data_IF_651690852685
#
_entry.id   IF_651690852685
#
_cell.length_a   1.000
_cell.length_b   1.000
_cell.length_c   1.000
_cell.angle_alpha   90.00
_cell.angle_beta   90.00
_cell.angle_gamma   90.00
#
_symmetry.space_group_name_H-M   'P 1'
#
loop_
_entity.id
_entity.type
_entity.pdbx_description
1 polymer ?
#
# COMPACT_ATOMS: atom_id res chain seq x y z
N UNK A 1 14.44 -7.22 -21.70
CA UNK A 1 14.74 -5.67 -22.08
C UNK A 1 13.75 -5.36 -21.63
N UNK A 2 12.40 -5.63 -21.48
CA UNK A 2 10.80 -5.28 -21.81
C UNK A 2 10.41 -4.76 -19.98
N UNK A 3 11.67 -5.29 -19.02
CA UNK A 3 11.30 -4.99 -17.83
C UNK A 3 11.79 -3.96 -16.87
N UNK A 4 12.92 -3.30 -17.79
CA UNK A 4 13.37 -2.45 -16.64
C UNK A 4 13.10 -0.80 -17.10
N UNK A 5 12.25 -0.98 -18.38
CA UNK A 5 11.68 0.32 -18.59
C UNK A 5 9.95 0.56 -17.61
N UNK A 6 9.79 -0.49 -16.93
CA UNK A 6 8.73 -0.12 -15.55
C UNK A 6 9.66 0.19 -14.45
N UNK A 7 10.72 -0.05 -14.32
CA UNK A 7 11.37 0.32 -12.79
C UNK A 7 12.02 1.90 -13.03
N UNK A 8 12.43 1.81 -14.25
CA UNK A 8 13.03 3.57 -14.32
C UNK A 8 11.82 4.36 -14.49
N UNK A 9 10.32 4.02 -14.82
CA UNK A 9 8.80 4.99 -14.86
C UNK A 9 8.73 5.09 -13.20
N UNK A 10 9.18 3.99 -12.74
CA UNK A 10 8.67 3.98 -11.05
C UNK A 10 9.53 5.17 -10.20
N UNK A 11 10.93 5.45 -11.10
CA UNK A 11 11.83 6.68 -10.79
C UNK A 11 11.97 7.85 -10.89
N UNK A 12 10.81 8.06 -11.99
CA UNK A 12 10.68 9.00 -12.78
C UNK A 12 9.32 9.64 -12.02
N UNK A 13 9.19 10.13 -10.60
CA UNK A 13 8.33 10.28 -10.23
C UNK A 13 8.43 12.67 -9.56
N UNK A 14 8.34 13.05 -10.73
CA UNK A 14 9.07 14.78 -10.35
C UNK A 14 8.46 14.98 -9.22
N UNK A 15 9.10 15.29 -8.57
CA UNK A 15 8.88 15.79 -6.84
C UNK A 15 8.58 17.64 -6.89
N UNK A 16 7.25 18.18 -7.69
CA UNK A 16 6.65 19.26 -6.71
C UNK A 16 6.55 19.40 -5.56
N UNK A 17 7.45 20.20 -5.35
CA UNK A 17 7.18 20.67 -3.55
C UNK A 17 5.98 21.27 -3.41
N UNK A 18 4.67 20.34 -2.69
CA UNK A 18 3.56 20.45 -2.60
C UNK A 18 3.48 21.13 -1.33
N UNK A 19 3.80 22.86 -0.98
CA UNK A 19 3.22 23.68 0.05
C UNK A 19 1.70 23.85 -0.29
N UNK A 20 0.86 22.84 0.45
CA UNK A 20 -0.72 23.55 0.33
C UNK A 20 -1.59 22.30 0.91
N UNK A 21 -1.61 21.90 1.96
CA UNK A 21 -2.82 21.57 2.39
C UNK A 21 -3.08 22.13 3.69
N UNK A 22 -4.38 22.69 3.59
CA UNK A 22 -4.84 23.08 4.71
C UNK A 22 -4.47 22.05 6.10
N UNK A 23 -4.06 22.75 6.94
CA UNK A 23 -3.26 22.14 8.13
C UNK A 23 -4.31 21.76 9.30
N UNK A 24 -5.30 20.55 9.08
CA UNK A 24 -5.41 19.74 9.95
C UNK A 24 -4.52 19.27 10.88
N UNK A 25 -4.75 19.78 12.39
CA UNK A 25 -3.57 19.26 13.12
C UNK A 25 -3.44 17.07 12.80
N UNK A 26 -2.54 16.38 12.39
CA UNK A 26 -2.11 15.12 12.01
C UNK A 26 -1.35 15.40 13.22
N UNK A 27 -1.39 13.18 13.53
CA UNK A 27 -0.23 12.81 14.56
C UNK A 27 0.77 13.08 13.77
N UNK A 28 2.30 13.01 14.29
CA UNK A 28 3.56 13.36 13.04
C UNK A 28 3.81 11.67 13.43
N UNK A 29 3.50 11.06 14.46
CA UNK A 29 3.71 9.73 14.25
C UNK A 29 2.86 8.49 14.81
N UNK A 30 2.82 7.33 14.29
CA UNK A 30 1.50 6.38 14.83
C UNK A 30 2.62 5.33 14.25
N UNK A 31 2.11 4.06 15.80
CA UNK A 31 2.77 2.65 16.08
C UNK A 31 1.12 2.35 15.89
N UNK A 32 1.13 1.29 14.96
CA UNK A 32 0.64 0.38 14.78
C UNK A 32 0.98 -1.04 15.13
N UNK A 33 -0.08 -1.81 15.89
CA UNK A 33 0.13 -3.14 16.02
C UNK A 33 -0.86 -3.84 15.94
N UNK A 34 -0.90 -5.28 14.95
CA UNK A 34 -2.03 -5.65 14.37
C UNK A 34 -1.60 -7.19 14.24
N UNK A 35 -3.04 -8.11 14.12
CA UNK A 35 -2.81 -9.32 13.84
C UNK A 35 -3.29 -9.19 12.56
N UNK A 36 -2.44 -10.49 12.08
CA UNK A 36 -2.78 -10.80 10.33
C UNK A 36 -2.96 -12.32 9.95
N UNK A 37 -3.56 -12.28 9.13
CA UNK A 37 -3.89 -13.87 8.54
C UNK A 37 -3.44 -13.75 6.94
N UNK A 38 -2.53 -14.58 6.74
CA UNK A 38 -1.86 -14.81 5.33
C UNK A 38 -2.22 -16.14 4.41
N UNK A 39 -3.13 -15.70 3.42
CA UNK A 39 -2.84 -17.00 2.05
C UNK A 39 -2.13 -17.00 1.34
N UNK A 40 -1.33 -18.14 1.55
CA UNK A 40 -0.17 -18.76 0.83
C UNK A 40 -1.10 -18.87 -0.98
N UNK A 41 -0.51 -18.40 -2.26
CA UNK A 41 -0.60 -18.53 -3.36
C UNK A 41 0.39 -19.35 -4.42
N UNK A 42 -0.14 -19.77 -5.86
CA UNK A 42 0.09 -20.68 -6.38
C UNK A 42 1.15 -21.58 -5.94
N UNK A 43 2.70 -21.84 -5.79
CA UNK A 43 3.49 -22.42 -5.79
C UNK A 43 4.08 -22.67 -4.40
N UNK A 44 3.88 -21.57 -3.40
CA UNK A 44 3.79 -21.84 -2.30
C UNK A 44 2.67 -22.05 -1.32
N UNK A 45 1.39 -22.08 -1.81
CA UNK A 45 0.16 -23.15 -1.36
C UNK A 45 0.63 -24.84 -2.29
N UNK A 46 0.49 -24.87 -3.47
CA UNK A 46 0.47 -26.07 -3.81
C UNK A 46 1.85 -27.15 -3.74
N UNK A 47 3.00 -26.47 -3.16
CA UNK A 47 3.80 -26.85 -3.14
C UNK A 47 4.35 -27.63 -4.47
N UNK A 48 5.81 -27.93 -4.43
CA UNK A 48 6.68 -27.80 -5.46
C UNK A 48 6.76 -29.38 -5.77
N UNK A 49 7.03 -30.13 -6.92
CA UNK A 49 7.60 -31.12 -6.98
C UNK A 49 9.32 -31.12 -7.29
N UNK A 50 10.11 -31.18 -6.38
CA UNK A 50 11.65 -31.28 -7.06
C UNK A 50 12.05 -32.63 -8.26
N UNK A 51 12.78 -32.42 -8.64
CA UNK A 51 13.44 -33.06 -9.95
C UNK A 51 13.51 -34.71 -9.11
N UNK A 52 13.89 -34.65 -7.94
CA UNK A 52 14.43 -36.08 -7.27
C UNK A 52 13.54 -35.88 -5.92
N UNK A 53 12.41 -36.40 -6.60
CA UNK A 53 10.96 -36.90 -5.44
C UNK A 53 10.24 -36.62 -3.94
N UNK A 54 10.91 -35.65 -3.45
CA UNK A 54 10.64 -34.53 -2.30
C UNK A 54 10.08 -33.65 -2.83
N UNK A 55 8.85 -33.90 -2.87
CA UNK A 55 7.83 -33.24 -2.25
C UNK A 55 7.93 -31.93 -1.77
N UNK A 56 7.82 -30.27 -1.86
CA UNK A 56 8.18 -28.87 -1.18
C UNK A 56 6.76 -29.41 -0.40
N UNK A 57 6.58 -29.20 0.77
CA UNK A 57 5.58 -28.83 1.41
C UNK A 57 4.85 -28.00 1.25
N UNK A 58 3.47 -28.15 0.81
CA UNK A 58 2.50 -26.45 0.35
C UNK A 58 2.11 -26.36 1.88
N UNK A 59 1.56 -24.58 1.92
CA UNK A 59 1.25 -23.94 2.91
C UNK A 59 -0.39 -23.63 3.01
N UNK A 60 -1.03 -23.30 3.98
CA UNK A 60 -2.17 -23.71 3.93
C UNK A 60 -2.81 -22.21 4.12
N UNK A 61 -2.36 -22.29 5.57
CA UNK A 61 -2.23 -20.78 5.95
C UNK A 61 -1.43 -20.42 6.97
N UNK A 62 -1.19 -18.56 7.04
CA UNK A 62 -0.38 -18.06 7.77
C UNK A 62 -1.01 -17.81 9.17
N UNK A 63 -0.69 -17.71 10.14
CA UNK A 63 -1.02 -16.44 11.13
C UNK A 63 0.00 -15.60 12.16
N UNK A 64 -0.26 -14.58 12.29
CA UNK A 64 1.53 -13.54 12.69
C UNK A 64 0.50 -12.10 13.64
N UNK A 65 2.00 -11.40 13.76
CA UNK A 65 1.53 -9.74 13.97
C UNK A 65 2.31 -9.22 13.49
N UNK A 66 1.81 -8.37 13.44
CA UNK A 66 2.37 -6.79 12.71
C UNK A 66 2.65 -5.54 13.86
N UNK A 67 3.94 -5.08 13.37
CA UNK A 67 3.89 -3.54 14.48
C UNK A 67 4.99 -2.79 13.14
N UNK A 68 3.93 -1.42 12.99
CA UNK A 68 4.07 -0.67 11.77
C UNK A 68 4.69 1.06 12.74
N UNK A 69 5.63 1.35 12.27
CA UNK A 69 5.74 2.67 12.45
C UNK A 69 5.76 3.27 11.72
N UNK A 70 4.93 4.21 11.66
CA UNK A 70 3.99 5.88 10.77
C UNK A 70 4.86 6.84 11.10
N UNK A 71 6.21 7.36 10.12
CA UNK A 71 5.97 8.92 10.10
C UNK A 71 5.49 9.54 8.89
N UNK A 72 4.23 10.27 9.61
CA UNK A 72 3.88 11.40 8.64
C UNK A 72 4.90 12.46 8.28
N UNK A 73 4.79 12.61 7.01
CA UNK A 73 5.69 13.89 6.73
C UNK A 73 4.60 15.17 6.46
N UNK A 74 3.07 14.25 5.85
CA UNK A 74 1.95 15.88 5.56
C UNK A 74 0.62 14.60 6.13
N UNK A 75 -0.75 15.53 5.53
CA UNK A 75 -1.83 14.76 5.55
C UNK A 75 -1.65 13.46 5.09
N UNK A 76 -0.98 13.52 3.57
CA UNK A 76 -0.95 12.62 2.53
C UNK A 76 0.01 11.32 2.34
N UNK A 77 1.01 12.55 2.78
CA UNK A 77 2.61 11.12 2.87
C UNK A 77 3.66 10.98 3.67
N UNK A 78 3.49 9.78 4.01
CA UNK A 78 4.50 9.08 5.40
C UNK A 78 5.51 7.92 5.16
N UNK A 79 6.26 8.40 6.07
CA UNK A 79 7.32 6.96 5.97
C UNK A 79 6.82 6.04 6.44
N UNK A 80 6.78 4.08 6.39
CA UNK A 80 6.54 3.64 7.57
C UNK A 80 7.54 2.65 7.35
N UNK A 81 8.22 1.82 8.60
CA UNK A 81 8.59 0.84 8.96
C UNK A 81 8.16 -0.24 9.50
N UNK A 82 7.93 -1.54 8.70
CA UNK A 82 6.84 -2.46 9.04
C UNK A 82 7.78 -3.62 9.32
N UNK A 83 7.60 -4.06 10.83
CA UNK A 83 8.23 -5.52 11.26
C UNK A 83 6.94 -6.64 11.92
N UNK A 84 7.02 -7.41 11.53
CA UNK A 84 6.70 -8.68 12.37
C UNK A 84 6.75 -10.17 12.19
N UNK A 85 5.92 -11.19 12.53
CA UNK A 85 6.41 -12.37 12.93
C UNK A 85 5.32 -13.04 11.96
N UNK A 86 4.78 -13.90 11.19
CA UNK A 86 3.86 -14.61 10.36
C UNK A 86 4.31 -16.47 10.08
N UNK A 87 3.64 -17.41 11.22
CA UNK A 87 3.76 -18.63 11.52
C UNK A 87 2.88 -19.55 10.12
N UNK A 88 3.39 -20.34 8.97
CA UNK A 88 2.91 -20.90 8.66
C UNK A 88 2.85 -22.25 8.53
N UNK A 89 1.62 -23.00 8.50
CA UNK A 89 0.68 -23.85 8.56
C UNK A 89 1.33 -24.92 7.50
N UNK A 90 2.14 -26.01 7.49
CA UNK A 90 2.41 -26.46 5.98
C UNK A 90 0.83 -28.03 6.22
N UNK A 91 0.56 -27.92 4.90
CA UNK A 91 -0.64 -28.88 4.61
C UNK A 91 -0.26 -30.13 5.19
N UNK A 92 -1.26 -31.42 6.14
CA UNK A 92 -1.38 -32.10 6.34
C UNK A 92 -0.83 -33.47 5.29
N UNK A 93 -0.29 -33.02 4.27
CA UNK A 93 -0.17 -34.58 2.97
C UNK A 93 1.49 -34.72 3.05
N UNK A 94 2.12 -34.29 3.54
CA UNK A 94 3.62 -34.90 3.54
C UNK A 94 3.78 -35.32 5.00
N UNK A 95 4.35 -36.78 4.83
CA UNK A 95 5.02 -37.87 6.27
C UNK A 95 5.42 -37.75 6.89
N UNK A 96 6.02 -36.97 7.08
CA UNK A 96 6.57 -36.05 7.88
C UNK A 96 6.90 -34.62 8.84
N UNK A 97 5.31 -34.61 9.53
CA UNK A 97 5.09 -33.71 10.09
C UNK A 97 5.98 -32.44 11.14
N UNK A 98 6.35 -31.83 10.32
CA UNK A 98 7.84 -30.73 11.05
C UNK A 98 8.37 -29.87 10.14
N UNK A 99 7.38 -29.08 9.28
CA UNK A 99 7.62 -28.12 8.27
C UNK A 99 6.86 -26.92 8.27
N UNK A 100 6.33 -26.57 9.70
CA UNK A 100 6.08 -25.11 9.79
C UNK A 100 7.54 -24.14 10.29
N UNK A 101 7.43 -22.50 9.61
CA UNK A 101 8.22 -22.01 9.65
C UNK A 101 7.60 -20.11 10.02
N UNK A 102 8.52 -19.35 10.29
CA UNK A 102 8.02 -18.22 10.76
C UNK A 102 8.68 -17.33 9.96
N UNK A 103 7.83 -16.37 9.19
CA UNK A 103 8.30 -15.54 8.31
C UNK A 103 8.91 -14.10 9.25
N UNK A 104 10.16 -13.85 9.27
CA UNK A 104 9.90 -12.12 10.05
C UNK A 104 10.13 -10.85 8.83
N UNK A 105 8.77 -10.40 8.43
CA UNK A 105 9.10 -9.48 7.40
C UNK A 105 10.24 -7.94 7.98
N UNK A 106 11.47 -7.61 7.91
CA UNK A 106 11.27 -6.11 8.20
C UNK A 106 11.30 -5.23 6.74
N UNK A 107 10.40 -4.44 6.45
CA UNK A 107 10.17 -3.57 5.42
C UNK A 107 9.88 -1.95 5.57
N UNK A 108 10.03 -1.73 5.04
CA UNK A 108 9.84 0.21 4.85
C UNK A 108 9.37 0.53 3.48
N UNK A 109 8.15 1.14 3.92
CA UNK A 109 7.23 1.68 2.86
C UNK A 109 6.92 3.21 2.91
N UNK A 110 6.42 3.41 1.38
CA UNK A 110 6.29 4.87 1.58
C UNK A 110 4.68 4.84 1.61
N UNK A 111 3.46 5.32 2.88
CA UNK A 111 2.47 5.80 3.02
C UNK A 111 1.67 6.63 2.14
N UNK A 112 0.96 6.36 1.07
CA UNK A 112 -0.12 7.26 0.36
C UNK A 112 -1.57 7.64 1.56
N UNK A 113 -2.03 8.25 1.86
CA UNK A 113 -3.37 7.86 2.29
C UNK A 113 -3.99 9.10 1.57
N UNK A 114 -5.69 8.76 1.64
CA UNK A 114 -6.10 10.24 1.29
C UNK A 114 -7.78 9.81 1.89
N UNK A 115 -7.66 10.96 2.96
CA UNK A 115 -9.42 10.52 3.94
C UNK A 115 -8.69 9.48 5.03
N UNK A 116 -9.78 8.12 4.97
CA UNK A 116 -9.32 7.04 5.89
C UNK A 116 -8.64 6.41 4.74
N UNK A 117 -8.48 6.33 3.59
CA UNK A 117 -7.90 5.19 2.65
C UNK A 117 -6.33 5.49 2.83
N UNK A 118 -5.61 4.36 2.76
CA UNK A 118 -4.10 4.04 2.17
C UNK A 118 -3.86 3.52 1.33
N UNK A 119 -2.74 3.48 0.59
CA UNK A 119 -1.45 2.41 -0.14
C UNK A 119 -0.48 2.74 0.54
N UNK A 120 0.12 1.72 0.35
CA UNK A 120 1.36 1.82 0.76
C UNK A 120 2.68 0.72 0.31
N UNK A 121 3.31 0.74 -1.19
CA UNK A 121 4.27 0.30 -1.60
C UNK A 121 5.58 -0.09 -0.52
N UNK A 122 6.11 -1.72 -0.64
CA UNK A 122 6.46 -1.65 0.66
C UNK A 122 7.96 -2.36 -0.25
N UNK A 123 8.91 -2.12 0.24
CA UNK A 123 10.07 -3.36 0.22
C UNK A 123 11.20 -3.17 1.44
N UNK A 124 11.97 -4.90 1.47
CA UNK A 124 12.71 -5.04 2.53
C UNK A 124 13.07 -6.46 2.14
N UNK A 125 13.25 -7.04 3.36
CA UNK A 125 13.96 -8.49 3.96
C UNK A 125 13.59 -9.60 4.58
N UNK A 126 12.93 -10.24 4.64
CA UNK A 126 12.51 -11.09 5.42
C UNK A 126 13.17 -12.41 5.42
N UNK A 127 13.23 -12.17 6.80
CA UNK A 127 14.11 -13.62 7.63
C UNK A 127 13.45 -14.80 7.77
N UNK A 128 13.50 -16.17 7.56
CA UNK A 128 13.04 -17.03 8.44
C UNK A 128 12.98 -18.54 9.27
N UNK A 129 12.33 -18.08 10.67
CA UNK A 129 12.78 -19.23 11.74
C UNK A 129 12.59 -20.16 11.07
N UNK A 130 12.74 -21.02 11.85
CA UNK A 130 12.55 -22.83 11.95
C UNK A 130 12.11 -23.42 10.50
N UNK A 131 13.07 -22.40 9.53
CA UNK A 131 12.85 -23.47 8.01
C UNK A 131 14.47 -24.53 7.70
N UNK A 132 13.82 -25.32 8.16
CA UNK A 132 15.24 -26.47 7.46
C UNK A 132 15.11 -26.55 6.17
N UNK A 133 14.43 -26.24 5.05
CA UNK A 133 14.82 -26.15 3.57
C UNK A 133 14.49 -24.40 2.88
N UNK A 134 15.72 -24.26 2.33
CA UNK A 134 15.09 -23.42 0.94
C UNK A 134 15.39 -21.92 1.33
N UNK A 135 14.65 -21.63 2.13
CA UNK A 135 14.61 -20.23 2.81
C UNK A 135 15.69 -19.54 4.00
N UNK A 136 16.74 -20.84 4.08
CA UNK A 136 17.21 -20.62 5.63
C UNK A 136 18.05 -19.53 5.97
N UNK A 137 18.47 -18.14 5.44
CA UNK A 137 19.26 -17.34 5.07
C UNK A 137 18.24 -15.30 5.01
N UNK A 138 17.29 -15.86 4.80
CA UNK A 138 15.91 -15.21 4.69
C UNK A 138 16.25 -14.28 2.72
N UNK A 139 15.01 -13.52 2.66
CA UNK A 139 14.81 -13.38 0.75
C UNK A 139 14.32 -11.87 0.88
N UNK A 140 14.89 -11.12 0.00
CA UNK A 140 14.25 -9.73 -0.28
C UNK A 140 12.66 -9.94 -0.72
N UNK A 141 12.07 -9.10 0.14
CA UNK A 141 10.88 -8.80 0.36
C UNK A 141 10.11 -7.49 -0.34
N UNK A 142 8.77 -7.82 -1.32
CA UNK A 142 8.17 -6.46 -1.54
C UNK A 142 6.86 -6.92 -1.32
N UNK A 143 6.05 -5.99 -1.50
CA UNK A 143 4.59 -5.73 -1.58
C UNK A 143 3.52 -4.29 -1.95
N UNK A 144 2.77 -4.76 -1.38
CA UNK A 144 1.67 -3.72 -1.61
C UNK A 144 0.58 -3.78 -0.11
N UNK A 145 0.68 -3.21 0.51
CA UNK A 145 -0.43 -2.56 1.49
C UNK A 145 -1.55 -1.46 0.92
N UNK A 146 -2.46 -1.91 1.40
CA UNK A 146 -3.61 -1.34 0.83
C UNK A 146 -4.92 -1.42 2.22
N UNK A 147 -5.29 0.10 2.86
CA UNK A 147 -5.87 -0.43 3.62
C UNK A 147 -7.01 0.70 3.99
N UNK A 148 -7.95 0.67 5.50
CA UNK A 148 -8.97 1.38 5.39
C UNK A 148 -8.92 2.22 7.05
N UNK A 149 -8.61 3.12 8.24
CA UNK A 149 -9.10 3.63 9.01
C UNK A 149 -10.80 3.46 9.04
N UNK A 150 -11.08 2.27 9.59
CA UNK A 150 -12.58 1.81 9.97
C UNK A 150 -12.96 2.95 11.48
N UNK A 151 -11.90 3.14 12.32
CA UNK A 151 -11.96 4.20 13.10
C UNK A 151 -11.07 4.72 13.55
N UNK A 152 -10.82 5.98 14.67
CA UNK A 152 -9.77 6.55 14.83
C UNK A 152 -8.13 6.08 15.30
N UNK A 153 -8.97 5.18 15.59
CA UNK A 153 -7.65 3.99 16.31
C UNK A 153 -7.87 2.45 15.54
N UNK A 154 -8.64 2.24 15.15
CA UNK A 154 -8.36 1.16 14.17
C UNK A 154 -8.23 1.09 12.68
N UNK A 155 -7.27 0.10 11.91
CA UNK A 155 -7.31 0.01 10.51
C UNK A 155 -6.88 -1.54 10.08
N UNK A 156 -8.17 -1.19 8.97
CA UNK A 156 -8.46 -2.55 8.18
C UNK A 156 -7.35 -3.22 7.56
N UNK A 157 -6.45 -3.68 7.04
CA UNK A 157 -5.77 -3.53 5.62
C UNK A 157 -5.76 -4.93 5.35
N UNK A 158 -5.29 -5.09 3.79
CA UNK A 158 -5.22 -5.99 2.85
C UNK A 158 -3.43 -6.23 2.44
N UNK A 159 -2.29 -6.90 2.20
CA UNK A 159 -1.58 -6.68 2.05
C UNK A 159 -1.15 -7.64 0.80
N UNK A 160 -0.21 -7.65 -0.27
CA UNK A 160 0.22 -8.75 -1.20
C UNK A 160 1.40 -8.52 -0.73
N UNK A 161 2.26 -9.52 -0.36
CA UNK A 161 3.65 -9.88 -0.30
C UNK A 161 4.02 -11.07 -0.91
N UNK A 162 5.55 -10.80 -1.83
CA UNK A 162 6.54 -11.76 -2.82
C UNK A 162 7.99 -11.75 -1.83
N UNK A 163 8.39 -12.84 -1.60
CA UNK A 163 9.62 -13.04 -1.61
C UNK A 163 10.18 -13.52 -2.71
N UNK A 164 11.37 -13.82 -3.22
CA UNK A 164 12.24 -14.08 -3.80
C UNK A 164 13.67 -13.83 -3.85
N UNK A 165 13.88 -15.11 -3.79
CA UNK A 165 15.57 -15.90 -3.38
C UNK A 165 15.79 -16.83 -4.77
N UNK A 166 16.61 -16.60 -5.25
CA UNK A 166 17.58 -17.59 -6.28
C UNK A 166 16.39 -18.48 -6.80
N UNK A 167 15.52 -17.41 -7.69
CA UNK A 167 14.28 -18.44 -8.74
C UNK A 167 13.38 -18.92 -7.84
N UNK A 168 13.74 -19.46 -6.68
CA UNK A 168 12.46 -19.09 -5.68
C UNK A 168 11.60 -18.50 -5.60
N UNK A 169 10.34 -18.45 -5.58
CA UNK A 169 9.13 -17.31 -5.43
C UNK A 169 8.08 -17.76 -4.58
N UNK A 170 8.03 -17.20 -3.62
CA UNK A 170 6.66 -17.24 -2.77
C UNK A 170 5.98 -16.15 -2.56
N UNK A 171 4.86 -16.11 -2.68
CA UNK A 171 3.64 -14.97 -2.23
C UNK A 171 2.68 -15.20 -1.76
N UNK A 172 2.02 -14.25 -0.92
CA UNK A 172 0.84 -14.43 0.04
C UNK A 172 0.07 -13.22 -0.64
N UNK A 173 -1.41 -13.05 0.11
CA UNK A 173 -2.43 -12.20 0.22
C UNK A 173 -2.79 -12.10 2.28
N UNK A 174 -2.13 -10.94 2.69
CA UNK A 174 -2.66 -10.93 4.18
C UNK A 174 -3.33 -9.55 3.85
N UNK A 175 -4.50 -10.23 4.89
CA UNK A 175 -5.69 -9.62 5.28
C UNK A 175 -5.16 -9.17 7.19
N UNK A 176 -5.76 -7.98 7.63
CA UNK A 176 -5.15 -7.68 8.99
C UNK A 176 -6.06 -7.03 9.37
N UNK A 177 -6.00 -6.30 11.21
CA UNK A 177 -6.56 -5.89 11.67
C UNK A 177 -5.54 -4.92 12.85
N UNK A 178 -5.34 -3.76 12.60
CA UNK A 178 -4.51 -3.35 13.46
C UNK A 178 -4.94 -1.95 14.53
N UNK A 179 -4.62 -1.61 15.45
CA UNK A 179 -4.76 -1.28 16.50
C UNK A 179 -3.24 0.22 16.49
N UNK A 180 -3.96 1.90 16.35
CA UNK A 180 -2.96 2.32 15.68
C UNK A 180 -2.87 3.42 17.24
N UNK A 181 -2.10 3.58 17.96
CA UNK A 181 -1.22 4.69 19.00
C UNK A 181 -0.77 5.78 17.83
N UNK A 182 -1.69 6.58 18.97
CA UNK A 182 -0.58 8.52 17.58
C UNK A 182 0.09 8.45 18.81
N UNK A 183 1.38 8.70 18.72
CA UNK A 183 2.42 9.55 20.00
C UNK A 183 2.33 10.27 19.50
N UNK A 184 1.73 11.31 20.17
CA UNK A 184 1.50 12.93 20.89
C UNK A 184 3.33 12.99 21.16
N UNK A 185 3.95 13.72 20.15
CA UNK A 185 5.39 14.50 20.07
C UNK A 185 6.33 15.16 18.99
N UNK A 186 6.46 16.41 19.10
CA UNK A 186 6.85 17.13 18.46
C UNK A 186 6.40 17.90 16.62
N UNK A 187 5.54 18.68 17.34
CA UNK A 187 5.93 19.82 16.00
C UNK A 187 5.56 21.36 16.94
N UNK A 188 6.61 21.06 17.72
CA UNK A 188 6.50 22.68 18.63
C UNK A 188 7.42 23.56 18.07
N UNK A 189 8.44 23.45 17.18
CA UNK A 189 9.03 24.02 16.14
C UNK A 189 8.20 25.05 15.06
N UNK A 190 6.94 24.11 14.69
CA UNK A 190 5.58 25.22 13.61
C UNK A 190 5.27 25.90 14.55
N UNK A 191 4.84 25.42 15.86
CA UNK A 191 3.86 26.41 16.74
C UNK A 191 4.19 27.63 17.54
N UNK A 192 5.61 27.37 17.75
CA UNK A 192 6.35 28.89 18.58
C UNK A 192 6.40 29.89 17.63
N UNK A 193 7.07 29.42 16.37
CA UNK A 193 7.03 30.31 15.21
C UNK A 193 5.66 31.28 15.05
N UNK A 194 4.52 30.55 14.57
CA UNK A 194 3.12 30.48 14.30
C UNK A 194 2.34 31.87 16.02
N UNK A 195 2.67 31.80 16.67
CA UNK A 195 2.16 32.27 17.98
C UNK A 195 2.77 33.78 17.91
N UNK A 196 3.81 33.91 17.53
CA UNK A 196 4.24 35.18 17.60
C UNK A 196 4.46 36.27 16.74
N UNK A 197 3.59 35.65 15.74
CA UNK A 197 2.30 37.08 14.52
C UNK A 197 1.57 36.37 14.13
N UNK A 198 0.41 37.62 14.77
CA UNK A 198 -0.86 37.28 14.44
C UNK A 198 -0.94 37.15 12.43
N UNK A 199 -1.61 36.01 11.99
CA UNK A 199 -2.08 35.76 10.80
C UNK A 199 -2.13 36.71 9.77
N UNK A 200 -1.48 37.38 9.20
CA UNK A 200 -1.59 38.35 8.04
C UNK A 200 -3.12 37.85 7.41
N UNK A 201 -4.22 38.37 7.62
CA UNK A 201 -5.33 38.21 7.06
C UNK A 201 -5.12 37.77 5.85
N UNK A 202 -4.65 36.32 5.43
CA UNK A 202 -4.81 35.97 3.80
C UNK A 202 -5.61 35.89 3.24
N UNK A 203 -6.53 37.12 2.64
CA UNK A 203 -7.68 37.05 2.06
C UNK A 203 -7.95 35.83 1.17
N UNK A 204 -9.00 35.11 1.29
CA UNK A 204 -9.18 34.21 0.84
C UNK A 204 -9.08 34.47 -1.00
N UNK A 205 -8.47 33.48 -1.72
CA UNK A 205 -8.44 34.16 -3.18
C UNK A 205 -9.74 33.93 -3.57
N UNK A 206 -9.89 34.67 -4.70
CA UNK A 206 -11.42 35.11 -5.15
C UNK A 206 -11.01 34.66 -6.34
N UNK A 207 -11.81 33.56 -7.12
CA UNK A 207 -12.57 32.75 -7.88
C UNK A 207 -12.70 33.11 -8.98
N UNK A 208 -12.22 32.91 -10.31
CA UNK A 208 -13.40 33.68 -11.53
C UNK A 208 -14.10 32.07 -11.37
N UNK A 209 -15.09 31.97 -11.37
CA UNK A 209 -15.60 30.85 -11.58
C UNK A 209 -16.77 30.84 -13.12
N UNK A 210 -16.34 31.81 -13.51
CA UNK A 210 -16.86 32.02 -15.26
C UNK A 210 -16.06 31.91 -16.31
N UNK A 211 -14.41 31.94 -15.68
CA UNK A 211 -13.74 31.45 -16.78
C UNK A 211 -13.86 29.91 -17.80
N UNK A 212 -13.19 29.96 -18.58
CA UNK A 212 -13.32 28.71 -19.29
C UNK A 212 -11.86 27.81 -18.45
N UNK A 213 -10.99 28.26 -18.16
CA UNK A 213 -10.35 27.48 -17.21
C UNK A 213 -11.46 26.64 -16.19
N UNK A 214 -12.21 27.48 -15.29
CA UNK A 214 -12.50 26.94 -14.16
C UNK A 214 -13.44 25.30 -14.45
N UNK A 215 -14.13 25.96 -15.58
CA UNK A 215 -14.66 24.50 -16.14
C UNK A 215 -13.96 22.93 -16.45
N UNK A 216 -12.89 24.01 -17.17
CA UNK A 216 -11.40 22.60 -17.43
C UNK A 216 -11.25 22.04 -16.04
N UNK A 217 -10.98 22.68 -15.22
CA UNK A 217 -10.36 22.33 -13.96
C UNK A 217 -11.49 21.39 -12.96
N UNK A 218 -12.79 21.52 -13.23
CA UNK A 218 -13.72 20.50 -12.74
C UNK A 218 -13.96 19.32 -13.30
N UNK A 219 -13.89 19.63 -14.95
CA UNK A 219 -13.56 18.28 -15.81
C UNK A 219 -12.80 17.57 -15.22
N UNK A 220 -11.23 18.24 -14.94
CA UNK A 220 -10.10 17.15 -14.70
C UNK A 220 -10.37 16.67 -13.43
N UNK A 221 -11.08 17.39 -12.18
CA UNK A 221 -11.46 16.84 -10.84
C UNK A 221 -12.11 15.48 -11.13
N UNK A 222 -13.35 15.95 -11.62
CA UNK A 222 -14.33 14.92 -12.35
C UNK A 222 -13.83 13.62 -12.75
N UNK A 223 -12.40 13.73 -13.73
CA UNK A 223 -12.27 12.58 -14.15
C UNK A 223 -11.37 11.64 -13.27
N UNK A 224 -10.53 12.56 -12.41
CA UNK A 224 -9.96 11.99 -11.35
C UNK A 224 -10.20 11.13 -10.05
N UNK A 225 -11.84 11.73 -9.93
CA UNK A 225 -12.61 11.02 -8.74
C UNK A 225 -13.22 9.99 -9.39
N UNK A 226 -13.47 9.90 -10.88
CA UNK A 226 -14.18 8.85 -11.83
C UNK A 226 -12.99 7.64 -11.90
N UNK A 227 -11.64 8.20 -12.20
CA UNK A 227 -10.86 7.08 -11.91
C UNK A 227 -10.67 6.46 -10.78
N UNK A 228 -10.94 7.23 -9.71
CA UNK A 228 -10.48 6.35 -8.51
C UNK A 228 -11.59 5.40 -7.82
N UNK A 229 -13.00 5.99 -8.86
CA UNK A 229 -14.11 5.55 -8.14
C UNK A 229 -14.65 4.45 -8.98
N UNK A 230 -13.54 3.81 -10.10
CA UNK A 230 -13.54 3.26 -10.81
C UNK A 230 -12.61 2.18 -10.31
N UNK A 231 -11.25 2.81 -10.36
CA UNK A 231 -10.11 2.00 -9.82
C UNK A 231 -10.03 1.20 -8.74
N UNK A 232 -10.51 1.73 -7.75
CA UNK A 232 -10.37 1.14 -6.34
C UNK A 232 -11.57 0.21 -6.27
N UNK A 233 -12.86 0.10 -6.59
CA UNK A 233 -13.53 -1.18 -6.92
C UNK A 233 -13.29 -2.37 -8.01
N UNK A 234 -12.53 -1.85 -9.00
CA UNK A 234 -11.96 -3.03 -9.74
C UNK A 234 -10.99 -3.31 -9.05
N UNK A 235 -9.96 -2.69 -8.07
CA UNK A 235 -9.01 -3.59 -7.67
C UNK A 235 -8.88 -4.75 -6.97
N UNK A 236 -10.64 -4.26 -6.30
CA UNK A 236 -10.78 -5.19 -5.01
C UNK A 236 -11.31 -6.09 -5.85
N UNK A 237 -12.40 -6.28 -6.53
CA UNK A 237 -12.78 -7.13 -7.26
C UNK A 237 -12.10 -8.27 -8.10
N UNK A 238 -10.97 -7.44 -8.63
CA UNK A 238 -9.45 -8.78 -8.96
C UNK A 238 -8.72 -9.17 -7.99
N UNK A 239 -8.91 -8.74 -6.77
CA UNK A 239 -8.27 -8.93 -5.50
C UNK A 239 -9.38 -10.47 -4.90
N UNK A 240 -10.83 -10.32 -4.70
CA UNK A 240 -11.74 -10.91 -4.38
C UNK A 240 -11.76 -12.09 -5.19
N UNK A 241 -11.40 -11.91 -6.98
CA UNK A 241 -11.33 -12.97 -8.04
C UNK A 241 -10.15 -14.06 -7.74
N UNK A 242 -8.71 -12.89 -6.89
CA UNK A 242 -7.60 -13.68 -6.89
C UNK A 242 -7.84 -14.45 -6.02
N UNK A 243 -8.26 -14.06 -4.60
CA UNK A 243 -8.53 -15.10 -4.00
C UNK A 243 -9.71 -16.19 -3.94
N UNK A 244 -10.93 -15.94 -4.51
CA UNK A 244 -12.03 -17.31 -4.60
C UNK A 244 -10.96 -18.22 -5.92
N UNK A 245 -10.10 -17.37 -6.74
CA UNK A 245 -9.36 -18.51 -7.62
C UNK A 245 -8.55 -19.60 -7.15
N UNK A 246 -8.04 -18.88 -5.74
CA UNK A 246 -7.00 -19.52 -5.08
C UNK A 246 -8.02 -20.62 -4.07
N UNK A 247 -8.90 -20.56 -3.66
CA UNK A 247 -9.75 -21.68 -3.13
C UNK A 247 -10.67 -22.58 -4.03
N UNK A 248 -11.14 -22.09 -5.09
CA UNK A 248 -11.97 -22.96 -6.14
C UNK A 248 -11.24 -23.92 -6.93
N UNK A 249 -10.13 -23.54 -7.58
CA UNK A 249 -9.11 -23.63 -8.56
C UNK A 249 -10.01 -23.62 -10.24
N UNK A 250 -11.24 -22.81 -9.88
CA UNK A 250 -12.02 -22.74 -11.31
C UNK A 250 -12.10 -21.20 -12.38
N UNK A 251 -11.55 -20.61 -11.23
CA UNK A 251 -11.35 -18.94 -12.28
C UNK A 251 -9.96 -18.94 -12.60
N UNK A 252 -10.26 -18.53 -14.07
CA UNK A 252 -8.77 -18.50 -15.08
C UNK A 252 -7.88 -17.41 -14.31
N UNK A 253 -6.61 -17.55 -14.68
CA UNK A 253 -5.45 -16.58 -13.82
C UNK A 253 -5.53 -15.55 -14.85
N UNK A 254 -5.67 -15.33 -15.67
CA UNK A 254 -6.07 -14.00 -16.59
C UNK A 254 -6.90 -13.16 -16.26
N UNK A 255 -8.26 -13.50 -15.61
CA UNK A 255 -9.64 -12.27 -15.42
C UNK A 255 -8.96 -11.72 -13.92
N UNK A 256 -8.26 -12.65 -13.20
CA UNK A 256 -8.23 -11.56 -11.81
C UNK A 256 -6.75 -10.53 -11.95
N UNK A 257 -5.87 -10.83 -12.75
CA UNK A 257 -4.97 -10.06 -13.31
C UNK A 257 -5.18 -9.31 -13.92
N UNK A 258 -6.12 -9.11 -15.16
CA UNK A 258 -6.66 -8.41 -15.92
C UNK A 258 -7.45 -7.06 -14.92
N UNK A 259 -8.29 -7.51 -13.72
CA UNK A 259 -8.79 -6.99 -13.09
C UNK A 259 -8.24 -6.03 -12.39
N UNK A 260 -6.81 -7.00 -11.69
CA UNK A 260 -5.96 -5.75 -10.34
C UNK A 260 -5.00 -5.07 -11.35
N UNK A 261 -4.67 -5.42 -13.14
CA UNK A 261 -3.92 -4.38 -13.90
C UNK A 261 -4.93 -3.27 -14.02
N UNK A 262 -5.94 -3.51 -14.54
CA UNK A 262 -6.53 -2.58 -15.59
C UNK A 262 -6.98 -1.46 -14.12
N UNK A 263 -7.22 -2.35 -12.89
CA UNK A 263 -7.60 -1.63 -12.01
C UNK A 263 -6.67 -0.30 -11.08
N UNK A 264 -5.43 -0.77 -11.36
CA UNK A 264 -4.55 -0.30 -10.98
C UNK A 264 -3.76 0.99 -11.83
N UNK A 265 -3.72 0.59 -13.11
CA UNK A 265 -3.21 1.44 -14.29
C UNK A 265 -5.01 2.83 -14.05
N UNK A 266 -6.12 2.44 -14.10
CA UNK A 266 -7.30 3.56 -13.80
C UNK A 266 -6.74 4.63 -12.70
N UNK A 267 -6.59 3.84 -11.60
CA UNK A 267 -5.95 4.35 -10.14
C UNK A 267 -4.82 5.71 -10.07
N UNK A 268 -3.98 4.98 -11.19
CA UNK A 268 -2.80 5.43 -11.27
C UNK A 268 -2.99 6.89 -12.42
N UNK A 269 -4.18 6.48 -13.25
CA UNK A 269 -4.27 8.05 -14.12
C UNK A 269 -5.04 9.06 -13.68
N UNK A 270 -5.76 8.47 -12.18
CA UNK A 270 -5.99 9.22 -11.47
C UNK A 270 -4.78 11.33 -11.05
N UNK A 271 -3.95 10.57 -10.88
CA UNK A 271 -2.83 11.44 -10.30
C UNK A 271 -2.21 12.75 -10.90
N UNK A 272 -2.30 12.71 -12.96
CA UNK A 272 -2.14 13.45 -14.00
C UNK A 272 -3.48 14.24 -13.81
N UNK A 273 -4.94 13.56 -13.51
CA UNK A 273 -5.99 14.43 -13.66
C UNK A 273 -6.15 15.67 -12.81
N UNK A 274 -5.47 14.96 -11.41
CA UNK A 274 -5.17 15.59 -10.15
C UNK A 274 -4.34 17.09 -9.72
N UNK A 275 -3.29 16.29 -10.75
CA UNK A 275 -2.28 17.72 -11.24
C UNK A 275 -2.75 18.56 -11.83
N UNK A 276 -3.47 18.23 -12.88
CA UNK A 276 -4.23 19.10 -14.74
C UNK A 276 -4.90 19.94 -13.58
N UNK A 277 -5.89 19.60 -12.91
CA UNK A 277 -7.05 20.19 -12.39
C UNK A 277 -6.25 21.22 -11.34
N UNK A 278 -5.59 20.90 -10.45
CA UNK A 278 -4.68 22.03 -9.82
C UNK A 278 -3.82 23.16 -10.79
N UNK A 279 -3.39 22.87 -11.30
CA UNK A 279 -2.60 23.67 -12.61
C UNK A 279 -3.38 24.60 -12.76
N UNK A 280 -5.09 24.42 -13.00
CA UNK A 280 -5.78 24.80 -13.85
C UNK A 280 -6.72 25.78 -13.21
N UNK A 281 -6.67 25.34 -11.60
CA UNK A 281 -7.36 26.02 -10.27
C UNK A 281 -6.17 27.25 -10.16
N UNK A 282 -5.16 27.56 -10.30
CA UNK A 282 -4.37 28.13 -10.22
C UNK A 282 -4.17 29.35 -11.07
N UNK A 283 -4.64 28.80 -12.31
CA UNK A 283 -5.07 30.20 -13.37
C UNK A 283 -6.15 30.76 -13.27
N UNK A 284 -7.50 30.56 -12.52
CA UNK A 284 -8.42 30.68 -12.18
C UNK A 284 -8.31 31.95 -11.23
N UNK A 285 -7.74 32.25 -10.23
CA UNK A 285 -6.89 33.29 -9.17
C UNK A 285 -7.23 34.79 -9.76
N UNK A 286 -8.09 35.45 -9.05
CA UNK A 286 -8.04 37.12 -8.78
C UNK A 286 -7.57 37.97 -8.41
N UNK A 287 -6.32 38.30 -8.82
CA UNK A 287 -5.54 39.24 -7.91
C UNK A 287 -6.60 40.20 -7.55
N UNK A 288 -6.65 40.84 -6.22
CA UNK A 288 -7.62 42.03 -5.92
C UNK A 288 -6.33 43.01 -6.56
N UNK A 289 -7.04 43.96 -7.11
CA UNK A 289 -6.48 45.47 -7.35
C UNK A 289 -6.06 46.01 -6.05
#
# INVERSE_FOLDING_TARGET
>A
MKRIYFLLLLLSLPTPILYAQERKPFPTSEISVGAQYAIPLGDFREGRATFVDVKDPGYDYGIGGTVKYLLRLNSMYGFSLQTGAVRYHPKASATTTTGGFTAIPVKIGAQLRYQSLFAEPQFGFTYFADNNTFYQSGSTTYGLTIGTYIAKHISLSANYERWNKGGFAASHIGVGVAYAFSLRGLHTIDSLMKERTPPPYKARPVYDKTSEDWKTQRSYKALGWVSVGVGVPLTLLGLVTAIASAETNSIKPATYQWLLGSGAVVTSASIPFFILSHKYKKRTIIQPL
#
